data_IF_352956216421
#
_entry.id   IF_352956216421
#
_cell.length_a   1.000
_cell.length_b   1.000
_cell.length_c   1.000
_cell.angle_alpha   90.00
_cell.angle_beta   90.00
_cell.angle_gamma   90.00
#
_symmetry.space_group_name_H-M   'P 1'
#
loop_
_entity.id
_entity.type
_entity.pdbx_description
1 polymer ?
#
# COMPACT_ATOMS: atom_id res chain seq x y z
N UNK A 1 43.50 -29.20 -16.31
CA UNK A 1 42.12 -30.08 -16.08
C UNK A 1 41.35 -29.87 -14.68
N UNK A 2 41.19 -29.50 -13.92
CA UNK A 2 40.84 -29.75 -12.47
C UNK A 2 39.27 -30.05 -12.12
N UNK A 3 39.11 -31.29 -11.92
CA UNK A 3 37.39 -31.66 -11.72
C UNK A 3 36.55 -31.10 -10.84
N UNK A 4 35.49 -30.31 -11.90
CA UNK A 4 34.78 -29.88 -11.18
C UNK A 4 34.05 -30.18 -10.26
N UNK A 5 34.21 -29.20 -8.66
CA UNK A 5 33.45 -29.71 -7.71
C UNK A 5 31.94 -29.20 -7.43
N UNK A 6 31.51 -30.58 -8.25
CA UNK A 6 30.00 -30.33 -7.85
C UNK A 6 29.19 -29.90 -6.57
N UNK A 7 29.76 -29.61 -6.01
CA UNK A 7 28.93 -29.08 -4.30
C UNK A 7 29.42 -27.68 -3.65
N UNK A 8 30.03 -27.38 -4.60
CA UNK A 8 29.73 -25.44 -4.14
C UNK A 8 28.19 -25.36 -4.55
N UNK A 9 27.51 -25.98 -3.11
CA UNK A 9 26.06 -24.96 -3.43
C UNK A 9 26.29 -23.77 -2.82
N UNK A 10 26.22 -22.88 -3.37
CA UNK A 10 26.24 -21.15 -3.47
C UNK A 10 25.07 -21.76 -2.16
N UNK A 11 25.51 -20.63 -0.77
CA UNK A 11 24.57 -20.98 0.23
C UNK A 11 23.32 -20.31 0.21
N UNK A 12 22.08 -21.07 0.32
CA UNK A 12 20.57 -20.57 -0.18
C UNK A 12 20.33 -19.87 0.27
N UNK A 13 20.51 -19.29 1.40
CA UNK A 13 20.31 -17.75 1.47
C UNK A 13 20.77 -16.85 1.11
N UNK A 14 22.17 -17.07 0.25
CA UNK A 14 23.06 -15.86 -0.40
C UNK A 14 21.90 -15.87 -1.85
N UNK A 15 21.99 -17.30 -2.78
CA UNK A 15 21.43 -17.21 -3.77
C UNK A 15 19.88 -16.68 -4.07
N UNK A 16 19.05 -16.69 -2.39
CA UNK A 16 17.55 -15.91 -2.61
C UNK A 16 18.01 -14.47 -2.17
N UNK A 17 19.15 -14.11 -1.95
CA UNK A 17 19.16 -12.62 -2.04
C UNK A 17 19.76 -12.03 -3.24
N UNK A 18 20.39 -12.83 -3.72
CA UNK A 18 20.99 -12.25 -4.93
C UNK A 18 19.86 -12.25 -6.04
N UNK A 19 18.77 -13.09 -6.08
CA UNK A 19 17.60 -13.64 -6.72
C UNK A 19 16.57 -12.17 -5.89
N UNK A 20 16.71 -11.91 -4.76
CA UNK A 20 15.66 -10.70 -4.83
C UNK A 20 16.14 -9.26 -5.12
N UNK A 21 17.62 -9.13 -4.46
CA UNK A 21 18.47 -8.14 -5.38
C UNK A 21 18.27 -7.56 -6.68
N UNK A 22 18.19 -8.52 -7.58
CA UNK A 22 17.93 -8.92 -8.60
C UNK A 22 16.35 -8.31 -9.27
N UNK A 23 15.48 -8.89 -8.63
CA UNK A 23 14.16 -8.62 -8.29
C UNK A 23 13.73 -7.26 -8.00
N UNK A 24 14.32 -6.63 -7.41
CA UNK A 24 14.08 -5.22 -6.98
C UNK A 24 14.98 -4.24 -7.99
N UNK A 25 16.23 -4.41 -8.52
CA UNK A 25 17.11 -3.64 -9.59
C UNK A 25 15.77 -3.67 -10.80
N UNK A 26 14.91 -4.90 -10.92
CA UNK A 26 14.27 -5.09 -12.01
C UNK A 26 12.59 -4.24 -11.56
N UNK A 27 12.09 -4.01 -10.18
CA UNK A 27 11.08 -3.87 -9.93
C UNK A 27 10.41 -2.42 -10.01
N UNK A 28 10.99 -1.20 -10.67
CA UNK A 28 10.62 -0.13 -11.30
C UNK A 28 10.33 -0.23 -12.14
N UNK A 29 10.65 -0.99 -13.49
CA UNK A 29 10.60 -1.15 -14.40
C UNK A 29 9.27 -1.88 -14.95
N UNK A 30 9.30 -3.09 -13.99
CA UNK A 30 7.87 -3.61 -13.92
C UNK A 30 6.53 -3.26 -13.51
N UNK A 31 7.16 -2.12 -12.69
CA UNK A 31 6.01 -1.34 -11.65
C UNK A 31 5.20 -0.64 -13.19
N UNK A 32 6.20 0.20 -13.67
CA UNK A 32 5.97 1.13 -14.94
C UNK A 32 5.03 0.21 -16.04
N UNK A 33 5.41 -1.06 -16.37
CA UNK A 33 5.07 -1.63 -17.40
C UNK A 33 3.83 -2.22 -17.20
N UNK A 34 3.54 -2.58 -15.84
CA UNK A 34 2.05 -3.17 -15.45
C UNK A 34 1.03 -2.12 -15.43
N UNK A 35 1.43 -0.78 -15.26
CA UNK A 35 0.72 0.63 -15.28
C UNK A 35 0.33 0.72 -16.38
N UNK A 36 1.14 0.60 -17.81
CA UNK A 36 1.16 1.07 -18.71
C UNK A 36 -0.34 -0.46 -19.77
N UNK A 37 0.41 -1.76 -19.22
CA UNK A 37 -0.27 -3.03 -19.58
C UNK A 37 -1.94 -2.65 -18.75
N UNK A 38 -1.92 -2.10 -17.90
CA UNK A 38 -3.36 -1.85 -16.77
C UNK A 38 -4.18 -0.63 -17.82
N UNK A 39 -3.17 0.27 -18.36
CA UNK A 39 -3.76 1.22 -19.20
C UNK A 39 -4.61 1.21 -20.51
N UNK A 40 -3.17 0.56 -21.31
CA UNK A 40 -4.21 -0.60 -22.23
C UNK A 40 -5.64 -1.46 -22.30
N UNK A 41 -5.17 -2.35 -21.35
CA UNK A 41 -6.23 -3.01 -21.20
C UNK A 41 -7.33 -2.71 -21.13
N UNK A 42 -7.36 -1.75 -20.19
CA UNK A 42 -8.46 -0.34 -19.75
C UNK A 42 -9.30 0.09 -20.79
N UNK A 43 -7.92 0.56 -21.62
CA UNK A 43 -8.60 1.13 -22.82
C UNK A 43 -9.45 0.11 -23.85
N UNK A 44 -8.77 -1.05 -23.80
CA UNK A 44 -9.08 -2.32 -25.01
C UNK A 44 -10.81 -2.92 -24.19
N UNK A 45 -10.51 -2.77 -23.30
CA UNK A 45 -11.98 -3.15 -22.32
C UNK A 45 -13.06 -1.99 -23.04
N UNK A 46 -12.63 -0.85 -22.66
CA UNK A 46 -13.59 0.28 -22.95
C UNK A 46 -14.08 -0.02 -24.07
N UNK A 47 -13.27 -0.08 -25.34
CA UNK A 47 -13.64 -0.29 -26.59
C UNK A 47 -14.20 -1.29 -26.87
N UNK A 48 -14.14 -2.21 -26.55
CA UNK A 48 -14.85 -3.91 -26.62
C UNK A 48 -16.18 -3.63 -26.00
N UNK A 49 -16.38 -3.06 -24.64
CA UNK A 49 -17.85 -3.11 -24.18
C UNK A 49 -18.81 -1.77 -25.13
N UNK A 50 -17.83 -0.94 -25.39
CA UNK A 50 -18.55 -0.17 -26.70
C UNK A 50 -19.03 -1.01 -27.84
N UNK A 51 -18.50 -1.27 -28.38
CA UNK A 51 -18.65 -2.41 -29.79
C UNK A 51 -19.01 -3.07 -29.52
N UNK A 52 -19.35 -3.99 -28.16
CA UNK A 52 -20.54 -4.51 -28.18
C UNK A 52 -21.76 -4.24 -28.23
N UNK A 53 -22.04 -3.42 -27.61
CA UNK A 53 -23.06 -2.31 -27.49
C UNK A 53 -23.56 -1.68 -28.38
N UNK A 54 -22.64 -1.46 -29.20
CA UNK A 54 -23.04 -0.53 -31.29
C UNK A 54 -23.73 -1.68 -31.70
N UNK A 55 -22.60 -2.89 -32.03
CA UNK A 55 -23.17 -4.12 -32.85
C UNK A 55 -23.88 -4.97 -32.56
N UNK A 56 -24.45 -4.73 -31.43
CA UNK A 56 -25.71 -5.94 -30.88
C UNK A 56 -26.81 -4.81 -31.42
N UNK A 57 -28.04 -6.31 -31.77
CA UNK A 57 -29.31 -5.81 -32.30
C UNK A 57 -29.83 -4.99 -30.58
N UNK A 58 -29.73 -6.37 -29.60
CA UNK A 58 -30.57 -6.59 -28.68
C UNK A 58 -29.83 -5.25 -27.89
N UNK A 59 -29.68 -4.18 -28.02
CA UNK A 59 -28.67 -2.87 -27.38
C UNK A 59 -28.62 -2.94 -25.78
N UNK A 60 -29.89 -2.64 -25.61
CA UNK A 60 -30.57 -2.65 -23.60
C UNK A 60 -30.52 -3.85 -23.30
N UNK A 61 -30.25 -5.11 -23.73
CA UNK A 61 -30.44 -5.92 -22.98
C UNK A 61 -28.55 -6.42 -23.00
N UNK A 62 -27.91 -5.86 -24.27
CA UNK A 62 -26.49 -6.09 -24.70
C UNK A 62 -25.69 -5.26 -23.30
N UNK A 63 -26.13 -4.15 -22.98
CA UNK A 63 -25.76 -3.01 -21.91
C UNK A 63 -26.31 -3.74 -20.51
N UNK A 64 -26.89 -4.17 -20.28
CA UNK A 64 -27.38 -4.59 -18.99
C UNK A 64 -26.05 -6.18 -18.41
N UNK A 65 -26.39 -6.96 -19.88
CA UNK A 65 -25.30 -8.13 -19.78
C UNK A 65 -24.33 -7.91 -19.62
N UNK A 66 -23.51 -6.87 -20.31
CA UNK A 66 -22.25 -5.86 -20.49
C UNK A 66 -21.66 -5.81 -18.81
N UNK A 67 -22.92 -5.21 -18.31
CA UNK A 67 -22.68 -4.50 -17.03
C UNK A 67 -22.38 -5.56 -15.92
N UNK A 68 -23.93 -6.30 -16.12
CA UNK A 68 -23.84 -7.91 -14.86
C UNK A 68 -22.39 -8.65 -14.56
N UNK A 69 -21.99 -8.84 -16.53
CA UNK A 69 -20.28 -9.60 -16.46
C UNK A 69 -19.66 -8.63 -15.30
N UNK A 70 -19.35 -6.89 -15.81
CA UNK A 70 -18.52 -6.39 -15.35
C UNK A 70 -18.40 -6.65 -13.80
N UNK A 71 -19.89 -6.48 -13.23
CA UNK A 71 -20.36 -6.81 -12.01
C UNK A 71 -19.51 -7.88 -11.61
N UNK A 72 -20.58 -8.71 -12.02
CA UNK A 72 -20.01 -10.08 -11.19
C UNK A 72 -18.32 -10.49 -11.05
N UNK A 73 -17.40 -9.96 -12.10
CA UNK A 73 -15.89 -10.21 -12.45
C UNK A 73 -15.64 -9.53 -11.21
N UNK A 74 -16.18 -8.00 -10.93
CA UNK A 74 -15.75 -7.03 -9.90
C UNK A 74 -15.94 -7.30 -8.39
N UNK A 75 -17.08 -8.25 -8.01
CA UNK A 75 -17.62 -8.75 -6.88
C UNK A 75 -16.55 -10.12 -6.59
N UNK A 76 -16.71 -10.61 -7.95
CA UNK A 76 -15.72 -12.00 -7.38
C UNK A 76 -14.62 -11.53 -6.53
N UNK A 77 -14.04 -10.95 -6.91
CA UNK A 77 -12.56 -10.08 -6.37
C UNK A 77 -12.56 -9.69 -4.23
N UNK A 78 -13.83 -9.76 -4.01
CA UNK A 78 -14.54 -9.82 -2.49
C UNK A 78 -14.76 -10.80 -1.65
N UNK A 79 -14.85 -12.20 -2.80
CA UNK A 79 -15.24 -13.10 -1.63
C UNK A 79 -14.40 -14.10 -1.30
N UNK A 80 -14.72 -14.27 -0.01
CA UNK A 80 -13.87 -15.06 0.95
C UNK A 80 -13.09 -16.49 0.70
N UNK A 81 -14.47 -17.26 -0.10
CA UNK A 81 -14.02 -18.38 -0.23
C UNK A 81 -14.06 -18.97 -2.01
N UNK A 82 -13.42 -20.16 -2.21
CA UNK A 82 -12.96 -20.13 -3.70
C UNK A 82 -14.02 -20.78 -3.98
N UNK A 83 -14.97 -21.66 -3.59
CA UNK A 83 -15.97 -22.00 -4.39
C UNK A 83 -17.12 -20.86 -4.87
N UNK A 84 -17.07 -20.15 -3.73
CA UNK A 84 -17.66 -18.73 -4.08
C UNK A 84 -17.54 -17.77 -5.27
N UNK A 85 -16.14 -18.03 -5.20
CA UNK A 85 -15.35 -17.28 -6.49
C UNK A 85 -15.63 -17.92 -7.75
N UNK A 86 -15.46 -19.33 -7.80
CA UNK A 86 -15.94 -19.85 -8.48
C UNK A 86 -17.15 -19.98 -9.29
N UNK A 87 -18.30 -19.96 -8.57
CA UNK A 87 -19.58 -20.20 -8.82
C UNK A 87 -20.04 -18.41 -9.52
N UNK A 88 -19.45 -17.25 -9.14
CA UNK A 88 -18.93 -16.14 -9.42
C UNK A 88 -18.89 -16.12 -10.83
N UNK A 89 -17.89 -16.66 -11.54
CA UNK A 89 -16.86 -17.05 -12.32
C UNK A 89 -18.41 -17.91 -13.48
N UNK A 90 -18.47 -18.62 -12.98
CA UNK A 90 -19.35 -19.37 -13.98
C UNK A 90 -20.79 -18.68 -14.43
N UNK A 91 -21.34 -17.88 -13.43
CA UNK A 91 -22.15 -16.68 -13.61
C UNK A 91 -21.73 -15.56 -14.53
N UNK A 92 -21.09 -15.03 -14.15
CA UNK A 92 -20.27 -14.54 -15.68
C UNK A 92 -19.80 -15.08 -16.65
N UNK A 93 -19.80 -16.19 -17.04
CA UNK A 93 -19.30 -17.06 -17.91
C UNK A 93 -20.51 -16.98 -18.85
N UNK A 94 -21.83 -17.65 -17.91
CA UNK A 94 -23.07 -17.36 -18.53
C UNK A 94 -23.83 -16.32 -19.10
N UNK A 95 -23.25 -15.49 -18.69
CA UNK A 95 -24.17 -14.04 -18.48
C UNK A 95 -23.50 -13.55 -19.90
N UNK A 96 -21.82 -14.02 -20.25
CA UNK A 96 -21.23 -13.93 -21.56
C UNK A 96 -21.60 -14.44 -22.85
N UNK A 97 -22.44 -15.53 -22.33
CA UNK A 97 -22.79 -16.32 -23.36
C UNK A 97 -24.45 -15.77 -23.78
N UNK A 98 -24.94 -15.71 -22.95
CA UNK A 98 -26.27 -15.06 -23.03
C UNK A 98 -25.73 -13.10 -24.18
N UNK A 99 -24.70 -12.73 -23.69
CA UNK A 99 -24.50 -11.61 -24.35
C UNK A 99 -23.91 -11.79 -26.10
N UNK A 100 -23.92 -12.91 -25.89
CA UNK A 100 -23.33 -13.06 -27.75
C UNK A 100 -24.52 -13.46 -28.02
N UNK A 101 -25.61 -13.99 -27.83
CA UNK A 101 -26.95 -13.78 -28.28
C UNK A 101 -27.57 -12.61 -28.41
N UNK A 102 -27.42 -11.74 -27.97
CA UNK A 102 -27.59 -10.14 -28.56
C UNK A 102 -27.63 -10.18 -30.08
N UNK A 103 -26.32 -10.59 -30.77
CA UNK A 103 -25.55 -10.36 -32.09
C UNK A 103 -26.14 -11.23 -33.07
N UNK A 104 -27.51 -11.15 -33.35
CA UNK A 104 -28.25 -11.92 -34.06
C UNK A 104 -27.89 -12.20 -35.71
N UNK A 105 -28.20 -13.07 -36.30
CA UNK A 105 -28.07 -13.08 -37.81
C UNK A 105 -26.11 -13.00 -38.30
N UNK A 106 -26.22 -11.75 -38.46
CA UNK A 106 -25.13 -11.61 -38.97
C UNK A 106 -23.79 -10.92 -38.11
N UNK A 107 -24.23 -10.46 -36.86
CA UNK A 107 -23.35 -9.86 -36.31
C UNK A 107 -23.29 -11.06 -35.27
N UNK A 108 -23.66 -12.53 -34.98
CA UNK A 108 -23.05 -13.51 -34.49
C UNK A 108 -21.29 -13.55 -34.31
N UNK A 109 -20.42 -13.30 -35.14
CA UNK A 109 -19.46 -13.82 -34.98
C UNK A 109 -18.56 -12.50 -34.73
N UNK A 110 -19.26 -11.54 -34.37
CA UNK A 110 -18.74 -10.01 -33.38
C UNK A 110 -18.92 -10.47 -32.18
N UNK A 111 -20.21 -10.77 -31.67
CA UNK A 111 -19.98 -11.27 -30.55
C UNK A 111 -19.56 -12.49 -30.09
N UNK A 112 -19.47 -13.33 -30.79
CA UNK A 112 -18.44 -15.07 -30.68
C UNK A 112 -16.39 -14.13 -30.02
N UNK A 113 -16.41 -13.01 -30.71
CA UNK A 113 -15.31 -12.44 -30.72
C UNK A 113 -15.58 -11.83 -29.48
N UNK A 114 -15.96 -10.87 -29.61
CA UNK A 114 -16.03 -9.50 -28.81
C UNK A 114 -16.01 -9.82 -27.44
N UNK A 115 -17.07 -10.75 -27.24
CA UNK A 115 -17.49 -11.09 -25.41
C UNK A 115 -16.61 -12.01 -25.15
N UNK A 116 -16.13 -12.76 -25.66
CA UNK A 116 -14.89 -13.62 -24.72
C UNK A 116 -13.65 -12.75 -24.29
N UNK A 117 -12.80 -11.59 -25.87
CA UNK A 117 -12.13 -11.02 -25.84
C UNK A 117 -12.09 -9.79 -24.09
N UNK A 118 -13.62 -8.93 -24.20
CA UNK A 118 -14.05 -8.26 -23.28
C UNK A 118 -13.95 -9.10 -21.52
N UNK A 119 -14.43 -10.48 -22.21
CA UNK A 119 -14.41 -11.24 -20.46
C UNK A 119 -12.88 -11.42 -20.11
N UNK A 120 -12.08 -11.84 -21.25
CA UNK A 120 -10.37 -12.59 -20.80
C UNK A 120 -9.89 -11.23 -20.19
N UNK A 121 -10.03 -9.88 -20.82
CA UNK A 121 -9.61 -8.79 -20.70
C UNK A 121 -9.96 -8.61 -19.16
N UNK A 122 -11.04 -8.57 -18.47
CA UNK A 122 -11.52 -8.27 -17.35
C UNK A 122 -10.50 -9.38 -16.58
N UNK A 123 -10.90 -10.53 -16.78
CA UNK A 123 -10.12 -11.55 -16.23
C UNK A 123 -8.20 -11.46 -15.79
N UNK A 124 -8.12 -10.83 -17.19
CA UNK A 124 -6.38 -10.04 -16.97
C UNK A 124 -6.27 -8.91 -15.93
N UNK A 125 -7.30 -7.83 -16.23
CA UNK A 125 -6.89 -6.81 -15.51
C UNK A 125 -6.87 -6.84 -13.99
N UNK A 126 -8.10 -8.40 -13.69
CA UNK A 126 -7.71 -8.94 -12.70
C UNK A 126 -5.84 -9.65 -11.47
N UNK A 127 -6.19 -10.02 -12.60
CA UNK A 127 -4.60 -11.10 -12.10
C UNK A 127 -3.07 -9.85 -11.90
N UNK A 128 -2.98 -8.97 -13.11
CA UNK A 128 -2.03 -8.24 -13.34
C UNK A 128 -1.96 -7.11 -12.39
N UNK A 129 -3.61 -7.11 -11.52
CA UNK A 129 -3.95 -6.01 -10.32
C UNK A 129 -2.83 -7.28 -9.03
N UNK A 130 -3.39 -8.71 -8.84
CA UNK A 130 -2.07 -9.57 -7.46
C UNK A 130 -0.86 -9.62 -8.70
N UNK A 131 -0.26 -9.57 -9.44
CA UNK A 131 0.88 -9.60 -9.55
C UNK A 131 1.72 -8.18 -9.60
N UNK A 132 0.84 -7.02 -9.54
CA UNK A 132 1.73 -5.88 -8.89
C UNK A 132 1.66 -6.00 -7.59
N UNK A 133 0.81 -6.19 -6.92
CA UNK A 133 0.76 -5.96 -5.31
C UNK A 133 1.43 -7.26 -4.81
N UNK A 134 1.84 -8.08 -5.52
CA UNK A 134 3.26 -8.97 -5.30
C UNK A 134 4.24 -8.99 -5.22
N UNK A 135 4.39 -8.04 -6.34
CA UNK A 135 5.99 -7.17 -6.77
C UNK A 135 5.86 -6.39 -5.64
N UNK A 136 5.04 -5.39 -4.71
CA UNK A 136 5.36 -4.56 -4.51
C UNK A 136 5.40 -5.22 -3.11
N UNK A 137 4.97 -6.09 -2.77
CA UNK A 137 5.19 -6.96 -1.68
C UNK A 137 6.43 -7.63 -1.15
N UNK A 138 6.78 -8.47 -2.08
CA UNK A 138 8.48 -8.85 -1.93
C UNK A 138 9.75 -7.61 -2.20
N UNK A 139 9.11 -6.61 -2.39
CA UNK A 139 10.25 -5.57 -3.09
C UNK A 139 10.71 -5.11 -2.03
N UNK A 140 9.00 -4.95 -0.71
CA UNK A 140 9.17 -4.01 -0.15
C UNK A 140 9.80 -4.98 1.34
N UNK A 141 9.70 -6.63 1.11
CA UNK A 141 10.10 -7.34 2.08
C UNK A 141 11.58 -7.39 2.21
N UNK A 142 12.28 -7.75 0.58
CA UNK A 142 13.40 -7.44 0.49
C UNK A 142 14.28 -6.41 0.80
N UNK A 143 13.70 -5.14 0.65
CA UNK A 143 14.11 -4.07 0.95
C UNK A 143 14.23 -3.44 2.38
N UNK A 144 13.23 -4.34 3.28
CA UNK A 144 13.22 -4.37 4.68
C UNK A 144 14.47 -4.94 5.27
N UNK A 145 15.04 -6.33 4.59
CA UNK A 145 15.69 -7.32 5.57
C UNK A 145 17.00 -6.56 5.27
N UNK A 146 17.32 -6.01 3.76
CA UNK A 146 18.60 -5.55 3.19
C UNK A 146 19.19 -4.40 4.00
N UNK A 147 17.97 -3.13 4.41
CA UNK A 147 18.08 -2.35 5.13
C UNK A 147 18.63 -2.11 6.59
N UNK A 148 17.93 -3.63 6.54
CA UNK A 148 17.98 -4.14 8.43
C UNK A 148 19.51 -4.18 8.95
N UNK A 149 19.91 -5.05 7.27
CA UNK A 149 21.35 -5.73 7.49
C UNK A 149 22.76 -4.84 7.60
N UNK A 150 22.20 -3.45 6.41
CA UNK A 150 23.22 -2.39 6.25
C UNK A 150 22.86 -1.12 6.75
N UNK A 151 21.93 -1.17 7.94
CA UNK A 151 22.47 -0.34 8.80
C UNK A 151 23.11 -0.15 9.83
N UNK A 152 23.48 0.84 9.72
CA UNK A 152 24.52 1.00 10.90
C UNK A 152 23.77 1.54 11.89
N UNK A 153 23.99 0.45 13.30
CA UNK A 153 23.34 0.20 14.59
C UNK A 153 22.85 2.16 15.35
N UNK A 154 23.51 2.98 14.90
CA UNK A 154 23.22 4.40 15.53
C UNK A 154 22.74 5.28 14.61
N UNK A 155 22.04 5.96 14.63
CA UNK A 155 21.49 6.70 13.64
C UNK A 155 22.03 8.12 14.37
N UNK A 156 22.59 9.13 13.73
CA UNK A 156 23.21 10.05 14.17
C UNK A 156 21.85 11.06 14.13
N UNK A 157 21.84 12.54 14.85
CA UNK A 157 20.93 13.53 15.04
C UNK A 157 20.81 14.57 14.09
N UNK A 158 19.97 15.21 12.87
CA UNK A 158 20.86 15.96 12.20
C UNK A 158 20.21 17.66 12.96
N UNK A 159 21.08 18.15 13.00
CA UNK A 159 20.46 19.73 13.81
C UNK A 159 19.27 20.30 13.73
N UNK A 160 18.56 20.63 14.88
CA UNK A 160 17.30 21.53 14.64
C UNK A 160 16.94 21.94 16.64
N UNK A 161 16.37 22.98 16.12
CA UNK A 161 15.54 23.57 17.39
C UNK A 161 14.98 22.74 18.51
N UNK A 162 14.09 22.15 17.68
CA UNK A 162 12.83 20.97 18.74
C UNK A 162 12.95 19.67 17.55
N UNK A 163 12.64 18.48 18.43
CA UNK A 163 12.77 17.35 18.77
C UNK A 163 12.02 16.59 16.98
N UNK A 164 11.27 17.39 16.95
CA UNK A 164 9.75 17.57 16.05
C UNK A 164 10.85 17.72 14.64
N UNK A 165 11.48 18.59 14.85
CA UNK A 165 12.56 19.39 13.61
C UNK A 165 13.43 18.71 13.21
N UNK A 166 14.18 18.03 14.13
CA UNK A 166 14.89 17.12 13.84
C UNK A 166 14.57 15.72 13.08
N UNK A 167 13.29 15.35 13.63
CA UNK A 167 12.77 14.01 13.31
C UNK A 167 12.57 14.26 11.54
N UNK A 168 11.66 15.53 11.66
CA UNK A 168 11.74 15.96 10.11
C UNK A 168 12.95 16.29 9.00
N UNK A 169 13.84 16.83 10.00
CA UNK A 169 15.37 16.57 8.97
C UNK A 169 15.51 15.11 8.33
N UNK A 170 16.04 14.62 9.86
CA UNK A 170 16.37 12.86 9.67
C UNK A 170 15.67 12.33 8.40
N UNK A 171 14.06 12.51 8.82
CA UNK A 171 13.49 11.55 7.44
C UNK A 171 13.67 12.32 5.81
N UNK A 172 14.02 14.07 5.82
CA UNK A 172 14.10 14.27 5.07
C UNK A 172 15.29 13.91 4.24
N UNK A 173 16.16 13.99 5.18
CA UNK A 173 17.89 13.49 4.66
C UNK A 173 18.11 11.98 4.02
N UNK A 174 17.10 10.71 4.55
CA UNK A 174 17.37 9.58 4.05
C UNK A 174 16.47 9.17 3.44
N UNK A 175 15.11 10.28 2.42
CA UNK A 175 14.02 9.87 2.01
C UNK A 175 13.83 11.36 1.34
N UNK A 176 14.41 11.53 -0.08
CA UNK A 176 14.24 12.16 -1.22
C UNK A 176 12.76 12.50 -1.30
N UNK A 177 11.85 11.81 -1.64
CA UNK A 177 10.47 12.10 -1.86
C UNK A 177 9.76 12.43 -0.51
N UNK A 178 10.06 12.56 0.80
CA UNK A 178 10.05 13.19 1.90
C UNK A 178 10.47 14.43 2.06
N UNK A 179 11.27 14.53 1.52
CA UNK A 179 12.10 16.03 1.63
C UNK A 179 11.44 17.16 0.54
N UNK A 180 11.10 16.50 -0.82
CA UNK A 180 10.00 16.98 -1.73
C UNK A 180 8.79 17.23 -1.18
N UNK A 181 8.28 16.04 -0.51
CA UNK A 181 6.98 16.64 0.57
C UNK A 181 6.77 17.72 1.58
N UNK A 182 7.60 17.76 2.02
CA UNK A 182 8.47 19.07 2.87
C UNK A 182 8.25 20.14 2.22
N UNK A 183 8.44 20.54 1.25
CA UNK A 183 8.75 21.90 0.19
C UNK A 183 7.62 22.15 -0.24
N UNK A 184 6.36 21.09 -0.30
CA UNK A 184 4.71 21.32 -1.28
C UNK A 184 3.72 22.07 0.09
N UNK A 185 3.86 23.30 -0.40
CA UNK A 185 2.89 24.40 0.57
C UNK A 185 1.37 23.37 1.07
N UNK A 186 1.24 23.38 2.51
CA UNK A 186 0.33 22.49 2.72
C UNK A 186 0.38 21.38 3.20
N UNK A 187 1.62 20.65 3.06
CA UNK A 187 1.88 19.32 2.81
C UNK A 187 2.62 19.02 4.42
N UNK A 188 2.54 19.72 5.01
CA UNK A 188 3.37 20.14 6.48
C UNK A 188 2.51 20.63 7.37
N UNK A 189 2.15 20.57 8.56
CA UNK A 189 1.17 21.19 9.62
C UNK A 189 1.86 21.00 10.74
N UNK A 190 2.25 21.74 11.51
CA UNK A 190 3.44 22.09 12.77
C UNK A 190 3.10 23.27 13.54
N UNK A 191 2.50 23.10 14.96
CA UNK A 191 1.41 21.89 15.74
C UNK A 191 0.22 21.73 15.06
N UNK A 192 -0.18 20.90 14.31
CA UNK A 192 -1.58 20.12 13.93
C UNK A 192 -2.50 20.17 15.03
N UNK A 193 -3.82 20.72 15.37
CA UNK A 193 -5.07 20.28 15.61
C UNK A 193 -5.38 19.69 14.72
N UNK A 194 -5.88 18.08 14.70
CA UNK A 194 -6.34 17.29 13.85
C UNK A 194 -8.05 17.12 14.49
N UNK A 195 -9.24 17.23 13.71
CA UNK A 195 -10.40 16.23 13.75
C UNK A 195 -10.55 15.18 13.54
N UNK A 196 -11.07 14.45 14.10
CA UNK A 196 -10.98 13.17 14.45
C UNK A 196 -13.11 13.01 13.97
N UNK A 197 -13.05 10.77 13.30
CA UNK A 197 -14.41 11.29 12.82
C UNK A 197 -15.55 11.36 13.75
N UNK A 198 -15.15 10.79 15.03
CA UNK A 198 -15.88 10.74 16.57
C UNK A 198 -16.00 12.58 17.26
N UNK A 199 -15.72 13.36 16.80
CA UNK A 199 -15.95 14.66 16.35
C UNK A 199 -14.77 15.24 17.31
N UNK A 200 -13.74 14.64 17.89
CA UNK A 200 -13.05 14.42 18.80
C UNK A 200 -11.88 15.13 18.52
N UNK A 201 -11.04 15.96 19.10
CA UNK A 201 -9.44 17.21 18.65
C UNK A 201 -8.61 16.47 19.38
N UNK A 202 -7.54 15.92 18.05
CA UNK A 202 -6.45 15.35 18.84
C UNK A 202 -5.03 16.62 18.18
N UNK A 203 -4.25 16.31 19.20
CA UNK A 203 -3.27 17.76 18.69
C UNK A 203 -1.65 16.69 18.61
N UNK A 204 -1.24 16.96 17.85
CA UNK A 204 0.47 16.22 17.22
C UNK A 204 0.84 17.29 17.40
N UNK A 205 2.66 17.04 17.35
CA UNK A 205 3.47 18.09 17.07
C UNK A 205 3.60 18.34 15.47
N UNK A 206 3.76 17.43 14.51
CA UNK A 206 3.70 16.81 13.12
C UNK A 206 2.67 16.46 12.14
N UNK A 207 2.18 16.85 11.22
CA UNK A 207 1.35 16.07 10.45
C UNK A 207 2.12 16.06 9.06
N UNK A 208 2.14 15.54 8.10
CA UNK A 208 2.79 15.35 7.20
C UNK A 208 1.70 14.38 6.31
N UNK A 209 1.26 15.19 5.21
CA UNK A 209 0.13 14.40 4.22
C UNK A 209 0.62 14.52 3.09
N UNK A 210 0.27 13.63 2.39
CA UNK A 210 0.26 13.47 0.60
C UNK A 210 -1.06 13.12 0.52
N UNK A 211 -1.44 14.78 -0.50
CA UNK A 211 -2.74 14.17 -0.90
C UNK A 211 -2.68 12.89 -1.68
N UNK A 212 -4.28 12.94 -1.71
CA UNK A 212 -4.78 11.40 -2.64
C UNK A 212 -4.33 12.18 -4.55
N UNK A 213 -4.08 11.50 -5.23
CA UNK A 213 -4.15 11.59 -6.67
C UNK A 213 -5.12 10.49 -7.35
N UNK A 214 -5.38 11.00 -8.64
CA UNK A 214 -6.36 9.86 -8.96
C UNK A 214 -7.64 9.93 -8.77
N UNK A 215 -8.09 8.89 -9.61
CA UNK A 215 -9.35 8.03 -7.91
C UNK A 215 -9.29 7.36 -7.41
N UNK A 216 -7.99 8.28 -6.21
CA UNK A 216 -7.29 7.73 -5.07
C UNK A 216 -7.14 6.16 -4.09
N UNK A 217 -6.14 5.90 -5.73
CA UNK A 217 -6.49 4.45 -6.27
C UNK A 217 -7.52 3.42 -5.67
N UNK A 218 -8.46 3.87 -6.58
CA UNK A 218 -9.49 3.01 -6.67
C UNK A 218 -9.27 2.93 -7.95
N UNK A 219 -10.25 0.92 -7.85
CA UNK A 219 -9.14 0.30 -8.88
C UNK A 219 -7.61 0.45 -9.51
N UNK A 220 -6.92 0.96 -8.39
CA UNK A 220 -5.57 0.91 -8.45
C UNK A 220 -5.39 1.94 -9.19
N UNK A 221 -5.74 3.08 -9.24
CA UNK A 221 -5.55 4.37 -10.50
C UNK A 221 -5.16 5.68 -9.64
N UNK A 222 -3.94 5.87 -9.11
CA UNK A 222 -3.74 7.44 -8.82
C UNK A 222 -3.08 6.28 -7.33
N UNK A 223 -2.47 7.55 -5.98
CA UNK A 223 -2.41 7.06 -5.13
C UNK A 223 -3.17 7.04 -3.82
N UNK A 224 -3.59 6.58 -3.06
CA UNK A 224 -4.61 6.77 -1.59
C UNK A 224 -3.93 7.97 -1.04
N UNK A 225 -2.97 8.43 -1.06
CA UNK A 225 -2.58 9.44 -0.19
C UNK A 225 -1.59 8.62 0.97
N UNK A 226 -1.25 9.21 1.77
CA UNK A 226 -0.56 8.63 3.32
C UNK A 226 -0.42 9.75 4.23
N UNK A 227 -0.07 9.65 5.37
CA UNK A 227 0.06 10.63 6.30
C UNK A 227 1.05 9.93 7.63
N UNK A 228 1.84 11.16 7.81
CA UNK A 228 3.04 10.67 8.77
C UNK A 228 3.03 11.34 9.89
N UNK A 229 2.81 11.04 11.28
CA UNK A 229 2.17 11.77 12.36
C UNK A 229 3.20 10.99 13.73
N UNK A 230 3.38 12.89 14.10
CA UNK A 230 4.58 12.69 14.59
C UNK A 230 4.26 13.17 16.04
N UNK A 231 4.80 12.45 17.19
CA UNK A 231 4.29 13.43 18.22
C UNK A 231 5.33 13.16 19.66
N UNK A 232 5.61 14.30 20.00
CA UNK A 232 6.86 14.81 21.17
C UNK A 232 6.44 14.29 22.75
N UNK A 233 7.67 13.53 23.41
CA UNK A 233 7.27 13.71 24.85
C UNK A 233 8.37 13.94 25.35
N UNK A 234 8.22 14.24 26.60
CA UNK A 234 9.43 14.54 27.71
C UNK A 234 10.13 13.62 28.29
N UNK A 235 9.44 12.40 28.60
CA UNK A 235 9.71 11.21 29.31
C UNK A 235 9.08 9.87 27.93
N UNK A 236 9.81 8.84 28.65
CA UNK A 236 9.25 7.43 27.87
C UNK A 236 8.02 7.62 27.80
N UNK A 237 7.11 7.19 26.39
CA UNK A 237 5.76 7.16 26.58
C UNK A 237 4.88 5.71 27.25
N UNK A 238 3.88 5.84 27.51
CA UNK A 238 3.15 4.78 28.59
C UNK A 238 2.78 3.76 27.74
N UNK A 239 2.69 3.19 27.93
CA UNK A 239 1.30 2.17 27.30
C UNK A 239 -0.03 2.56 26.71
N UNK A 240 -0.49 3.32 27.53
CA UNK A 240 -1.62 4.23 27.41
C UNK A 240 -1.78 5.07 26.39
N UNK A 241 -0.58 5.94 26.55
CA UNK A 241 -0.30 6.88 25.60
C UNK A 241 0.20 6.56 24.19
N UNK A 242 0.35 5.47 23.97
CA UNK A 242 0.22 4.55 22.68
C UNK A 242 -0.92 4.41 21.87
N UNK A 243 -1.37 3.73 22.93
CA UNK A 243 -2.79 3.30 22.82
C UNK A 243 -3.94 4.61 22.54
N UNK A 244 -3.61 5.57 23.06
CA UNK A 244 -4.09 7.00 22.47
C UNK A 244 -3.96 7.69 21.03
N UNK A 245 -2.70 7.59 21.31
CA UNK A 245 -1.68 7.64 19.26
C UNK A 245 -2.49 7.05 18.39
N UNK A 246 -2.79 5.49 18.77
CA UNK A 246 -2.66 4.60 17.86
C UNK A 246 -4.40 4.79 17.89
N UNK A 247 -5.74 5.16 18.68
CA UNK A 247 -6.99 6.12 18.58
C UNK A 247 -7.31 6.95 18.24
N UNK A 248 -6.61 7.87 18.44
CA UNK A 248 -6.58 8.83 17.26
C UNK A 248 -6.18 9.44 16.03
N UNK A 249 -4.69 8.55 15.83
CA UNK A 249 -4.71 8.04 14.02
C UNK A 249 -5.87 7.38 13.38
N UNK A 250 -6.37 6.28 14.05
CA UNK A 250 -7.30 5.32 13.40
C UNK A 250 -8.60 6.63 13.00
N UNK A 251 -8.91 7.51 14.03
CA UNK A 251 -10.15 8.46 14.03
C UNK A 251 -9.94 9.36 12.95
N UNK A 252 -8.46 9.90 12.62
CA UNK A 252 -8.18 10.85 11.96
C UNK A 252 -8.03 10.20 10.56
N UNK A 253 -7.40 9.24 10.87
CA UNK A 253 -7.72 8.43 8.93
C UNK A 253 -8.71 7.88 8.34
N UNK A 254 -9.61 7.97 9.39
CA UNK A 254 -11.51 7.85 9.22
C UNK A 254 -11.70 9.37 8.74
N UNK A 255 -11.46 10.62 9.32
CA UNK A 255 -12.58 11.47 8.66
C UNK A 255 -11.61 12.22 7.59
N UNK A 256 -10.51 12.10 7.73
CA UNK A 256 -9.32 12.51 6.49
C UNK A 256 -9.92 11.59 5.07
N UNK A 257 -9.97 10.44 5.55
CA UNK A 257 -10.15 9.37 4.41
C UNK A 257 -8.27 9.21 3.75
N UNK A 258 -7.92 9.50 4.55
CA UNK A 258 -6.17 9.21 4.12
C UNK A 258 -5.59 8.27 4.80
N UNK A 259 -5.32 7.10 4.22
CA UNK A 259 -4.18 6.25 5.16
C UNK A 259 -3.24 6.74 5.66
N UNK A 260 -2.93 6.20 7.42
CA UNK A 260 -1.80 6.38 8.09
C UNK A 260 -0.79 5.39 7.37
N UNK A 261 -0.01 6.41 6.81
CA UNK A 261 1.42 5.55 6.48
C UNK A 261 2.84 5.49 7.42
N UNK A 262 2.55 6.24 8.80
CA UNK A 262 3.92 6.03 9.57
C UNK A 262 3.34 7.31 11.11
N UNK A 263 3.77 6.50 11.71
CA UNK A 263 3.62 6.91 13.22
C UNK A 263 4.53 6.77 13.72
N UNK A 264 5.17 8.02 14.40
CA UNK A 264 6.33 8.22 15.35
C UNK A 264 6.17 9.24 16.49
N UNK A 265 6.41 8.16 17.80
CA UNK A 265 6.25 9.21 19.01
C UNK A 265 7.74 9.25 19.32
N UNK A 266 8.64 10.48 19.59
CA UNK A 266 9.69 10.60 19.87
C UNK A 266 9.79 11.18 21.00
N UNK A 267 10.67 10.67 22.04
CA UNK A 267 11.45 11.36 23.13
C UNK A 267 12.61 11.19 23.36
N UNK A 268 12.88 11.82 24.71
CA UNK A 268 14.48 12.37 24.83
C UNK A 268 14.69 11.37 26.38
N UNK A 269 15.58 10.60 26.10
CA UNK A 269 16.26 10.11 26.98
C UNK A 269 16.81 10.56 28.03
N UNK A 270 16.61 11.19 29.43
CA UNK A 270 17.41 11.54 30.42
C UNK A 270 17.98 10.15 31.66
N UNK A 271 18.83 10.04 31.34
CA UNK A 271 19.72 9.00 32.81
C UNK A 271 19.56 7.93 32.02
N UNK A 272 18.81 6.77 32.70
CA UNK A 272 18.40 5.69 32.12
C UNK A 272 17.06 4.95 32.36
N UNK A 273 16.24 6.23 31.63
CA UNK A 273 15.06 6.05 31.19
C UNK A 273 14.65 5.40 30.33
N UNK A 274 14.08 4.37 30.43
CA UNK A 274 13.59 3.34 29.39
C UNK A 274 11.61 3.01 29.15
N UNK A 275 11.80 2.81 28.03
CA UNK A 275 10.36 2.27 27.97
C UNK A 275 9.60 0.73 28.55
N UNK A 276 9.10 0.65 29.25
CA UNK A 276 8.26 -0.11 30.24
C UNK A 276 7.72 -1.38 29.42
N UNK A 277 8.26 -2.65 30.13
CA UNK A 277 8.31 -3.35 29.30
C UNK A 277 6.97 -4.06 28.16
N UNK A 278 5.82 -3.15 28.75
CA UNK A 278 4.57 -2.91 28.19
C UNK A 278 4.12 -2.46 27.41
N UNK A 279 4.85 -1.25 27.42
CA UNK A 279 5.20 -0.12 25.97
C UNK A 279 5.68 -0.26 24.92
N UNK A 280 6.83 -1.27 25.31
CA UNK A 280 7.71 -1.67 24.37
C UNK A 280 6.79 -2.95 23.35
N UNK A 281 6.23 -3.97 24.43
CA UNK A 281 5.69 -5.24 23.92
C UNK A 281 4.46 -4.56 22.63
N UNK A 282 4.21 -3.46 23.28
CA UNK A 282 2.57 -2.80 22.53
C UNK A 282 3.32 -2.26 21.51
N UNK A 283 4.18 -1.04 21.44
CA UNK A 283 4.72 -1.09 20.49
C UNK A 283 5.76 -1.96 19.13
N UNK A 284 5.82 -3.26 19.68
CA UNK A 284 6.18 -3.93 18.65
C UNK A 284 5.49 -4.89 18.09
N UNK A 285 4.28 -5.30 18.71
CA UNK A 285 3.56 -6.29 18.45
C UNK A 285 2.09 -5.60 17.88
N UNK A 286 1.94 -4.37 17.94
CA UNK A 286 0.49 -3.83 17.51
C UNK A 286 0.69 -2.80 16.64
N UNK A 287 -0.36 -2.80 15.39
CA UNK A 287 -0.34 -2.13 14.56
C UNK A 287 -1.43 -1.04 14.47
N UNK A 288 -1.29 0.24 13.81
CA UNK A 288 -2.75 0.57 13.05
C UNK A 288 -3.17 0.27 12.55
N UNK A 289 -4.50 0.06 12.30
CA UNK A 289 -5.39 -0.35 11.08
C UNK A 289 -6.53 0.68 11.19
N UNK A 290 -6.57 0.55 9.54
CA UNK A 290 -8.05 1.32 8.97
C UNK A 290 -8.40 0.87 8.10
N UNK A 291 -9.61 0.77 7.99
CA UNK A 291 -10.47 0.34 6.86
C UNK A 291 -11.00 1.76 6.06
N UNK A 292 -10.49 1.88 4.72
CA UNK A 292 -10.71 3.00 4.01
C UNK A 292 -11.55 2.16 2.69
N UNK A 293 -12.67 2.98 2.12
CA UNK A 293 -13.31 2.23 0.92
C UNK A 293 -13.05 0.75 0.71
N UNK A 294 -13.34 -0.15 1.75
CA UNK A 294 -13.15 -1.31 1.59
C UNK A 294 -11.95 -2.37 2.00
N UNK A 295 -10.70 -1.32 1.57
CA UNK A 295 -9.78 -2.08 1.74
C UNK A 295 -8.40 -1.62 3.05
N UNK A 296 -7.72 -2.46 3.64
CA UNK A 296 -7.54 -2.44 4.89
C UNK A 296 -6.13 -1.94 4.77
N UNK A 297 -5.51 -0.92 5.56
CA UNK A 297 -4.39 0.10 5.79
C UNK A 297 -3.73 -0.31 7.21
N UNK A 298 -2.63 -1.19 6.93
CA UNK A 298 -1.54 -1.48 8.13
C UNK A 298 -0.49 -0.03 7.95
N UNK A 299 -0.46 0.19 9.20
CA UNK A 299 1.59 0.58 9.62
C UNK A 299 1.51 0.65 11.17
N UNK A 300 3.17 0.30 11.49
CA UNK A 300 3.63 0.35 12.39
C UNK A 300 3.45 1.31 13.45
N UNK A 301 3.42 1.07 14.89
CA UNK A 301 3.95 2.32 15.46
C UNK A 301 5.40 2.26 15.69
N UNK A 302 6.12 3.64 15.96
CA UNK A 302 7.30 3.77 16.02
C UNK A 302 7.40 5.02 17.22
N UNK A 303 8.34 4.17 18.29
CA UNK A 303 9.37 4.98 19.32
C UNK A 303 10.73 5.35 18.94
N UNK A 304 10.93 6.50 19.33
CA UNK A 304 12.20 7.28 18.82
C UNK A 304 12.52 8.42 20.28
N UNK A 305 13.90 7.21 20.72
CA UNK A 305 14.51 7.54 21.55
C UNK A 305 15.39 8.07 21.32
N UNK A 306 15.85 9.50 21.82
CA UNK A 306 16.91 10.84 21.51
C UNK A 306 17.61 10.56 23.11
N UNK A 307 18.69 10.08 22.19
CA UNK A 307 20.23 9.60 23.30
C UNK A 307 20.48 11.10 23.51
N UNK A 308 21.22 11.23 24.63
CA UNK A 308 22.60 12.64 25.17
C UNK A 308 23.63 12.32 24.01
N UNK A 309 23.90 11.72 23.59
CA UNK A 309 24.87 11.67 22.99
C UNK A 309 24.53 11.65 21.31
N UNK A 310 23.67 12.21 21.19
CA UNK A 310 23.59 12.73 19.77
C UNK A 310 22.73 11.36 19.13
N UNK A 311 22.42 10.38 19.56
CA UNK A 311 21.78 9.13 18.44
C UNK A 311 20.41 9.12 18.92
N UNK A 312 20.15 8.81 17.74
CA UNK A 312 18.09 8.05 17.55
C UNK A 312 18.70 6.03 18.10
N UNK A 313 17.46 6.01 18.80
CA UNK A 313 17.32 4.28 18.38
C UNK A 313 15.76 4.36 18.46
N UNK A 314 15.48 3.49 17.33
CA UNK A 314 14.34 2.99 17.10
C UNK A 314 13.52 1.60 17.34
N UNK A 315 12.37 2.43 17.57
CA UNK A 315 11.44 0.90 18.83
C UNK A 315 10.92 0.46 17.94
N UNK A 316 9.98 -0.09 17.35
CA UNK A 316 10.95 -1.32 16.78
C UNK A 316 11.61 -0.82 15.68
N UNK A 317 13.26 -1.57 15.31
CA UNK A 317 13.91 -0.95 14.16
C UNK A 317 13.09 -1.12 13.06
N UNK A 318 12.76 -0.16 12.65
CA UNK A 318 12.04 -0.12 11.69
C UNK A 318 12.88 0.14 10.15
N UNK A 319 13.61 -0.39 9.11
CA UNK A 319 14.52 0.21 7.53
C UNK A 319 13.84 0.70 7.31
N UNK A 320 14.53 1.95 6.45
CA UNK A 320 13.86 3.25 6.05
C UNK A 320 13.57 2.74 4.92
N UNK A 321 11.93 2.87 4.80
CA UNK A 321 11.82 2.24 3.38
C UNK A 321 11.41 3.91 2.36
N UNK A 322 12.25 3.84 0.85
CA UNK A 322 12.17 4.74 0.20
C UNK A 322 10.26 4.39 -0.75
N UNK A 323 9.66 5.29 0.37
CA UNK A 323 8.28 5.33 -0.39
C UNK A 323 7.08 5.28 0.75
N UNK A 324 6.35 6.69 0.61
CA UNK A 324 5.35 6.30 1.48
C UNK A 324 3.91 5.30 1.07
N UNK A 325 3.89 4.36 1.49
CA UNK A 325 2.98 3.47 1.18
C UNK A 325 2.43 2.25 2.50
N UNK A 326 1.09 2.35 2.64
CA UNK A 326 0.85 0.69 3.73
C UNK A 326 1.27 -0.27 3.00
N UNK A 327 1.51 -1.13 4.57
CA UNK A 327 1.46 -2.72 4.73
C UNK A 327 -0.14 -3.07 4.22
N UNK A 328 -0.22 -3.25 2.50
CA UNK A 328 -1.72 -3.81 2.30
C UNK A 328 -0.92 -5.17 2.03
N UNK A 329 -1.73 -5.94 3.14
CA UNK A 329 -1.76 -7.20 3.01
C UNK A 329 -3.17 -7.47 2.08
N UNK A 330 -3.23 -8.58 1.37
CA UNK A 330 -4.52 -9.16 0.50
C UNK A 330 -5.34 -9.63 1.65
N UNK A 331 -6.72 -9.36 1.92
CA UNK A 331 -7.29 -9.48 2.92
C UNK A 331 -7.04 -11.48 3.52
N UNK A 332 -6.23 -11.90 3.45
CA UNK A 332 -6.25 -12.87 4.27
C UNK A 332 -7.72 -13.30 4.81
N UNK A 333 -8.71 -13.98 4.20
CA UNK A 333 -9.19 -15.23 4.08
C UNK A 333 -8.78 -16.38 3.43
#
# INVERSE_FOLDING_TARGET
MQKGDVRAVENPITAVFDLAEDVEARSPKIRVSIVYARMFIAFGLFLDAVMIVLLSEMKGLAITLTLLMFLLLYVRRWLPDASSRSVILALALLTGAFDVLTFRDAGLLFGIILVPFFFLGLVTMGYLREVHSFFEYYALRHRIVKSVRDADPVAYIPTGTDATQRVLGFLASRNPEIAQLQKTAGAVSTPPILHGRSGMMYKFDAYLRRSPTGLRGLLGFGSPGSAIFVKSFTAPPSRGDFEAIKRAVEDISLATGIPPGRVIAVWRAEGDAKLSDEAYEFVTKDVVRVTLFGKVYECSLQSIEENADGTYDFIPFIPETPGSMPATRPATA
#
